data_IF_513698788986
#
_entry.id   IF_513698788986
#
_cell.length_a   1.000
_cell.length_b   1.000
_cell.length_c   1.000
_cell.angle_alpha   90.00
_cell.angle_beta   90.00
_cell.angle_gamma   90.00
#
_symmetry.space_group_name_H-M   'P 1'
#
loop_
_entity.id
_entity.type
_entity.pdbx_description
1 polymer ?
#
# COMPACT_ATOMS: atom_id res chain seq x y z
N UNK A 1 -19.64 -16.83 10.96
CA UNK A 1 -18.84 -16.50 12.20
C UNK A 1 -17.67 -15.45 11.11
N UNK A 2 -17.21 -14.31 11.00
CA UNK A 2 -16.19 -13.82 10.03
C UNK A 2 -14.73 -14.08 10.92
N UNK A 3 -13.86 -14.52 10.40
CA UNK A 3 -12.30 -14.60 10.78
C UNK A 3 -12.30 -13.11 11.42
N UNK A 4 -11.06 -13.42 12.44
CA UNK A 4 -10.49 -12.18 13.18
C UNK A 4 -9.32 -11.59 11.92
N UNK A 5 -9.12 -12.10 11.09
CA UNK A 5 -8.11 -11.22 10.21
C UNK A 5 -9.13 -10.41 9.32
N UNK A 6 -10.35 -10.43 8.82
CA UNK A 6 -11.15 -9.20 8.17
C UNK A 6 -11.05 -8.36 9.03
N UNK A 7 -11.26 -8.21 10.51
CA UNK A 7 -11.62 -7.11 11.34
C UNK A 7 -10.23 -6.32 11.76
N UNK A 8 -9.03 -6.65 10.84
CA UNK A 8 -7.85 -5.31 10.98
C UNK A 8 -7.40 -4.96 10.09
N UNK A 9 -7.03 -3.55 9.83
CA UNK A 9 -6.73 -2.71 9.02
C UNK A 9 -5.76 -3.55 7.95
N UNK A 10 -4.52 -4.21 8.85
CA UNK A 10 -3.52 -4.71 7.82
C UNK A 10 -4.27 -4.65 7.10
N UNK A 11 -4.95 -6.04 7.07
CA UNK A 11 -5.90 -6.59 5.91
C UNK A 11 -6.31 -6.32 4.73
N UNK A 12 -7.11 -5.33 5.43
CA UNK A 12 -7.59 -4.27 4.25
C UNK A 12 -7.10 -3.35 3.80
N UNK A 13 -5.77 -2.78 4.10
CA UNK A 13 -4.91 -1.85 3.31
C UNK A 13 -3.74 -2.82 2.16
N UNK A 14 -3.40 -4.23 3.17
CA UNK A 14 -2.75 -5.16 1.92
C UNK A 14 -3.49 -5.45 0.73
N UNK A 15 -4.66 -5.38 0.90
CA UNK A 15 -5.31 -6.11 0.14
C UNK A 15 -6.12 -4.81 -1.27
N UNK A 16 -6.54 -3.64 -0.33
CA UNK A 16 -6.39 -2.52 -1.21
C UNK A 16 -4.87 -1.90 -1.78
N UNK A 17 -3.88 -2.09 -1.05
CA UNK A 17 -2.66 -2.35 -2.22
C UNK A 17 -2.66 -3.29 -3.69
N UNK A 18 -2.57 -4.35 -3.23
CA UNK A 18 -2.94 -5.76 -3.98
C UNK A 18 -4.24 -5.53 -4.92
N UNK A 19 -5.10 -4.80 -5.07
CA UNK A 19 -5.89 -4.09 -5.87
C UNK A 19 -5.49 -3.37 -7.02
N UNK A 20 -4.74 -2.25 -6.26
CA UNK A 20 -4.09 -1.15 -7.24
C UNK A 20 -2.65 -1.74 -8.22
N UNK A 21 -2.38 -2.53 -7.71
CA UNK A 21 -0.93 -3.09 -8.04
C UNK A 21 -1.23 -4.08 -9.28
N UNK A 22 -2.50 -4.90 -9.08
CA UNK A 22 -3.37 -5.44 -9.94
C UNK A 22 -3.80 -5.39 -11.26
N UNK A 23 -4.45 -4.05 -10.93
CA UNK A 23 -5.13 -2.33 -11.74
C UNK A 23 -4.03 -2.63 -12.66
N UNK A 24 -2.43 -1.90 -12.41
CA UNK A 24 -1.92 -1.21 -12.67
C UNK A 24 -1.20 -2.60 -13.78
N UNK A 25 -0.92 -3.94 -13.45
CA UNK A 25 -0.15 -4.77 -13.90
C UNK A 25 -1.10 -5.28 -15.01
N UNK A 26 -2.79 -5.26 -15.09
CA UNK A 26 -3.12 -5.59 -15.93
C UNK A 26 -3.49 -4.76 -17.10
N UNK A 27 -2.95 -3.32 -17.06
CA UNK A 27 -2.42 -2.01 -18.13
C UNK A 27 -3.65 -1.24 -18.06
N UNK A 28 -4.88 -1.40 -17.10
CA UNK A 28 -5.68 -0.45 -16.89
C UNK A 28 -4.81 0.56 -16.06
N UNK A 29 -3.99 0.65 -15.67
CA UNK A 29 -2.99 2.38 -14.80
C UNK A 29 -1.59 2.09 -15.75
N UNK A 30 -1.99 2.51 -17.31
CA UNK A 30 -0.31 2.50 -18.08
C UNK A 30 0.74 3.65 -17.23
N UNK A 31 0.21 4.63 -16.75
CA UNK A 31 0.86 6.03 -16.36
C UNK A 31 0.96 5.69 -15.01
N UNK A 32 0.41 4.51 -14.03
CA UNK A 32 1.04 4.35 -12.96
C UNK A 32 0.13 5.23 -11.72
N UNK A 33 -1.00 6.14 -12.22
CA UNK A 33 -1.13 7.51 -11.75
C UNK A 33 -1.93 6.65 -10.10
N UNK A 34 -2.58 5.37 -10.20
CA UNK A 34 -3.01 4.80 -8.69
C UNK A 34 -1.61 4.33 -7.97
N UNK A 35 -0.59 3.68 -8.54
CA UNK A 35 -0.09 3.92 -7.57
C UNK A 35 0.79 4.95 -7.37
N UNK A 36 1.00 5.97 -7.95
CA UNK A 36 1.73 7.15 -7.49
C UNK A 36 0.53 7.76 -6.18
N UNK A 37 -0.29 7.99 -6.55
CA UNK A 37 -1.66 8.93 -5.83
C UNK A 37 -2.03 8.08 -4.76
N UNK A 38 -1.46 6.76 -4.58
CA UNK A 38 -2.26 5.84 -3.32
C UNK A 38 -0.96 5.63 -2.16
N UNK A 39 0.22 6.30 -2.69
CA UNK A 39 0.76 6.17 -1.51
C UNK A 39 1.19 7.56 -1.30
N UNK A 40 1.75 8.34 -0.03
CA UNK A 40 2.52 9.42 -0.01
C UNK A 40 3.42 9.77 -0.54
N UNK A 41 4.70 8.54 0.01
CA UNK A 41 5.62 8.09 -0.64
C UNK A 41 6.39 8.34 -2.04
N UNK A 42 5.14 8.08 -2.61
CA UNK A 42 5.68 7.99 -4.13
C UNK A 42 5.09 9.27 -4.76
N UNK A 43 4.58 10.41 -3.93
CA UNK A 43 4.26 11.64 -4.49
C UNK A 43 6.14 12.37 -4.90
N UNK A 44 7.02 11.88 -4.14
CA UNK A 44 8.45 12.69 -3.93
C UNK A 44 9.03 11.69 -5.58
N UNK A 45 8.50 10.60 -6.09
CA UNK A 45 8.78 10.38 -7.11
C UNK A 45 7.81 10.61 -8.41
N UNK A 46 6.75 11.56 -8.77
CA UNK A 46 5.98 11.78 -9.70
C UNK A 46 6.34 11.47 -11.36
N UNK A 47 7.63 12.23 -11.23
CA UNK A 47 7.68 12.38 -12.91
C UNK A 47 8.53 11.08 -13.39
N UNK A 48 9.34 10.45 -12.20
CA UNK A 48 9.76 8.95 -12.71
C UNK A 48 8.66 7.90 -13.30
N UNK A 49 8.04 7.97 -11.57
CA UNK A 49 6.76 6.37 -11.48
C UNK A 49 5.45 6.65 -12.76
N UNK A 50 5.43 8.19 -12.99
CA UNK A 50 4.08 8.39 -14.11
C UNK A 50 4.98 8.15 -15.48
N UNK A 51 6.43 7.72 -15.61
CA UNK A 51 6.60 7.60 -16.85
C UNK A 51 7.14 6.17 -16.78
N UNK A 52 7.27 5.27 -16.44
CA UNK A 52 7.97 4.43 -15.64
C UNK A 52 7.86 3.14 -17.24
N UNK A 53 6.80 3.50 -17.48
CA UNK A 53 6.62 2.83 -18.82
C UNK A 53 7.10 2.93 -20.23
N UNK A 54 6.92 4.35 -19.84
CA UNK A 54 7.97 5.11 -21.10
C UNK A 54 9.28 5.22 -21.15
N UNK A 55 9.91 5.14 -19.90
CA UNK A 55 11.22 6.04 -20.01
C UNK A 55 12.29 4.64 -20.01
N UNK A 56 13.17 5.54 -21.23
CA UNK A 56 14.21 4.39 -21.41
C UNK A 56 15.26 3.96 -20.61
N UNK A 57 15.55 5.09 -19.50
CA UNK A 57 16.29 4.44 -18.11
C UNK A 57 15.81 3.63 -17.16
N UNK A 58 14.17 2.93 -17.47
CA UNK A 58 13.93 1.82 -16.57
C UNK A 58 14.15 0.77 -17.02
N UNK A 59 14.69 -0.29 -15.95
CA UNK A 59 14.81 -1.98 -16.03
C UNK A 59 13.45 -2.50 -15.94
N UNK A 60 12.84 -3.69 -16.24
CA UNK A 60 11.70 -3.99 -16.55
C UNK A 60 11.69 -4.77 -14.69
N UNK A 61 12.83 -4.65 -13.90
CA UNK A 61 13.34 -5.07 -12.35
C UNK A 61 12.19 -4.15 -11.72
N UNK A 62 12.27 -2.89 -12.38
CA UNK A 62 11.65 -1.41 -11.64
C UNK A 62 10.30 -1.50 -10.91
N UNK A 63 9.60 -2.33 -11.95
CA UNK A 63 7.95 -2.53 -11.89
C UNK A 63 7.58 -3.59 -10.65
N UNK A 64 8.03 -4.36 -10.00
CA UNK A 64 8.31 -5.20 -9.06
C UNK A 64 8.60 -5.00 -7.55
N UNK A 65 9.95 -4.00 -8.03
CA UNK A 65 9.96 -3.38 -6.63
C UNK A 65 8.90 -2.44 -6.35
N UNK A 66 8.51 -1.20 -7.02
CA UNK A 66 7.77 -0.62 -6.77
C UNK A 66 6.70 -1.00 -6.26
N UNK A 67 5.77 -2.17 -6.90
CA UNK A 67 4.76 -2.78 -6.08
C UNK A 67 4.95 -3.47 -4.43
N UNK A 68 6.51 -3.78 -4.87
CA UNK A 68 6.82 -4.33 -3.33
C UNK A 68 6.88 -3.28 -2.43
N UNK A 69 7.43 -2.28 -2.54
CA UNK A 69 7.34 -1.04 -1.74
C UNK A 69 5.60 -0.65 -1.65
N UNK A 70 4.84 -0.55 -2.40
CA UNK A 70 4.02 -0.26 -2.47
C UNK A 70 3.04 -0.94 -1.02
N UNK A 71 3.01 -2.30 -1.56
CA UNK A 71 2.77 -3.58 -0.14
C UNK A 71 2.98 -3.29 1.25
N UNK A 72 4.38 -2.94 0.96
CA UNK A 72 5.35 -3.06 2.47
C UNK A 72 4.81 -1.61 3.10
N UNK A 73 4.64 -0.29 2.14
CA UNK A 73 3.74 0.71 2.65
C UNK A 73 2.93 0.16 3.59
N UNK A 74 1.70 -0.27 2.65
CA UNK A 74 0.36 -0.28 3.61
C UNK A 74 0.17 -1.18 4.04
N UNK A 75 1.27 -2.19 4.44
CA UNK A 75 0.90 -3.24 5.36
C UNK A 75 1.48 -2.63 6.84
N UNK A 76 2.94 -2.00 6.64
CA UNK A 76 3.37 -1.57 7.94
C UNK A 76 2.37 -0.39 8.24
N UNK A 77 1.72 0.24 7.44
CA UNK A 77 0.88 1.04 7.82
C UNK A 77 -0.41 0.93 8.43
N UNK A 78 -1.12 -0.52 7.93
CA UNK A 78 -2.02 -1.18 8.70
C UNK A 78 -1.25 -2.03 10.54
N UNK A 79 -0.31 -2.44 10.51
CA UNK A 79 0.49 -3.14 11.36
C UNK A 79 0.36 -1.96 12.52
N UNK A 80 0.98 -0.86 12.41
CA UNK A 80 0.69 0.59 13.51
C UNK A 80 -0.61 0.92 13.34
N UNK A 81 -1.25 1.05 12.71
CA UNK A 81 -2.62 1.39 13.31
C UNK A 81 -3.64 0.14 14.14
N UNK A 82 -3.53 -1.06 13.49
CA UNK A 82 -3.42 -2.00 14.37
C UNK A 82 -3.06 -2.13 15.99
N UNK A 83 -2.14 -1.58 15.76
CA UNK A 83 -1.17 -1.76 17.28
C UNK A 83 -1.35 -0.65 17.69
N UNK A 84 -1.88 0.18 17.40
CA UNK A 84 -2.36 1.91 18.16
C UNK A 84 -3.65 1.10 18.42
N UNK A 85 -4.36 0.77 17.94
CA UNK A 85 -5.54 -0.08 18.92
C UNK A 85 -5.32 -0.50 19.69
N UNK A 86 -5.08 -1.57 19.83
CA UNK A 86 -4.82 -2.50 21.29
C UNK A 86 -3.97 -1.57 22.17
N UNK A 87 -2.95 -0.61 21.67
CA UNK A 87 -2.36 0.36 22.88
C UNK A 87 -3.81 0.86 23.76
N UNK A 88 -4.53 1.80 22.69
CA UNK A 88 -5.54 2.51 23.39
C UNK A 88 -6.26 1.78 23.55
N UNK A 89 -6.92 0.41 23.21
CA UNK A 89 -8.17 -0.47 24.34
C UNK A 89 -7.06 -0.77 25.71
N UNK A 90 -5.86 -1.53 25.36
CA UNK A 90 -4.91 -1.66 26.78
C UNK A 90 -5.54 -0.37 28.30
N UNK A 91 -5.14 0.99 27.23
CA UNK A 91 -5.21 2.20 28.41
C UNK A 91 -6.63 2.30 28.87
N UNK A 92 -7.48 2.08 28.27
CA UNK A 92 -9.17 2.86 28.60
C UNK A 92 -9.60 1.20 30.05
N UNK A 93 -9.17 -0.23 29.46
CA UNK A 93 -9.17 -1.10 30.61
C UNK A 93 -8.49 -1.00 31.72
N UNK A 94 -7.44 0.04 32.21
CA UNK A 94 -7.25 0.06 33.09
C UNK A 94 -7.31 1.38 33.53
N UNK A 95 -8.69 2.25 33.42
CA UNK A 95 -9.33 3.05 33.65
C UNK A 95 -10.50 2.79 34.58
N UNK A 96 -10.74 1.87 33.73
CA UNK A 96 -11.93 0.99 34.40
C UNK A 96 -11.80 0.13 35.77
#
# INVERSE_FOLDING_TARGET
MMPLIFKKFTFWFVLFSLFICLMNLSGQDDKNILVFLTNPINLYLEGWLTRMNTNPDTTDIFKPIVYLLHLLFWAILGIAIDSLIKIVEKFKMKEN
#
